data_IF_233691793457
#
_entry.id   IF_233691793457
#
_cell.length_a   1.000
_cell.length_b   1.000
_cell.length_c   1.000
_cell.angle_alpha   90.00
_cell.angle_beta   90.00
_cell.angle_gamma   90.00
#
_symmetry.space_group_name_H-M   'P 1'
#
loop_
_entity.id
_entity.type
_entity.pdbx_description
1 polymer ?
#
# COMPACT_ATOMS: atom_id res chain seq x y z
N UNK A 1 5.73 22.90 -27.22
CA UNK A 1 5.08 23.58 -25.90
C UNK A 1 4.79 22.45 -24.75
N UNK A 2 5.27 21.10 -25.13
CA UNK A 2 4.87 19.97 -24.22
C UNK A 2 6.02 19.43 -23.80
N UNK A 3 7.46 19.56 -24.79
CA UNK A 3 8.48 18.59 -23.98
C UNK A 3 9.45 19.37 -22.60
N UNK A 4 8.59 20.42 -21.86
CA UNK A 4 9.23 20.70 -20.92
C UNK A 4 8.71 20.62 -19.19
N UNK A 5 8.06 19.26 -19.69
CA UNK A 5 7.68 18.70 -18.17
C UNK A 5 8.17 17.82 -17.45
N UNK A 6 9.07 16.97 -18.43
CA UNK A 6 9.87 16.47 -17.68
C UNK A 6 11.70 16.83 -17.73
N UNK A 7 12.02 17.63 -16.48
CA UNK A 7 13.31 18.03 -16.40
C UNK A 7 13.72 16.50 -15.65
N UNK A 8 14.73 15.46 -16.15
CA UNK A 8 15.72 14.79 -15.64
C UNK A 8 16.17 15.56 -14.45
N UNK A 9 16.08 16.21 -13.43
CA UNK A 9 17.37 16.30 -12.05
C UNK A 9 16.28 16.21 -11.18
N UNK A 10 16.15 15.49 -10.43
CA UNK A 10 16.72 15.37 -8.89
C UNK A 10 15.58 14.10 -8.43
N UNK A 11 16.12 13.24 -7.47
CA UNK A 11 15.60 11.98 -7.19
C UNK A 11 14.47 12.85 -6.37
N UNK A 12 13.18 13.29 -6.34
CA UNK A 12 12.57 13.90 -5.57
C UNK A 12 11.97 12.63 -4.47
N UNK A 13 12.77 12.88 -3.29
CA UNK A 13 12.44 11.48 -2.26
C UNK A 13 10.66 12.18 -2.25
N UNK A 14 9.43 11.89 -2.74
CA UNK A 14 8.41 12.03 -2.10
C UNK A 14 8.05 11.53 -1.09
N UNK A 15 7.37 11.67 0.11
CA UNK A 15 7.04 11.15 0.86
C UNK A 15 5.04 11.35 0.88
N UNK A 16 4.48 10.13 1.27
CA UNK A 16 3.47 9.96 1.74
C UNK A 16 3.01 10.36 3.24
N UNK A 17 2.56 10.97 3.64
CA UNK A 17 1.91 11.16 5.10
C UNK A 17 0.34 10.36 5.25
N UNK A 18 -0.29 10.17 7.03
CA UNK A 18 -1.44 9.52 6.38
C UNK A 18 -2.32 10.58 5.84
N UNK A 19 -2.13 11.78 5.86
CA UNK A 19 -2.99 12.79 4.90
C UNK A 19 -3.25 12.35 3.51
N UNK A 20 -2.15 12.05 3.07
CA UNK A 20 -2.51 11.55 1.33
C UNK A 20 -2.73 10.29 1.45
N UNK A 21 -2.70 9.02 2.32
CA UNK A 21 -3.56 7.93 2.13
C UNK A 21 -4.92 8.17 1.94
N UNK A 22 -5.71 8.84 2.47
CA UNK A 22 -7.42 9.01 2.31
C UNK A 22 -7.13 9.65 0.92
N UNK A 23 -6.29 10.17 0.53
CA UNK A 23 -6.80 11.03 -0.69
C UNK A 23 -6.41 9.88 -2.02
N UNK A 24 -5.40 9.04 -2.05
CA UNK A 24 -5.07 7.68 -2.73
C UNK A 24 -6.37 6.85 -2.52
N UNK A 25 -6.43 6.54 -1.04
CA UNK A 25 -7.35 5.81 -1.47
C UNK A 25 -8.58 5.85 -2.13
N UNK A 26 -9.24 7.40 -1.79
CA UNK A 26 -10.22 7.52 -2.54
C UNK A 26 -10.07 7.65 -3.98
N UNK A 27 -9.13 7.88 -4.55
CA UNK A 27 -8.69 8.30 -5.91
C UNK A 27 -8.81 6.32 -6.49
N UNK A 28 -8.03 5.61 -5.75
CA UNK A 28 -7.82 4.23 -6.17
C UNK A 28 -9.19 3.80 -6.10
N UNK A 29 -10.18 4.07 -5.37
CA UNK A 29 -11.58 3.64 -5.28
C UNK A 29 -12.21 4.16 -7.36
N UNK A 30 -12.03 5.12 -7.32
CA UNK A 30 -12.15 5.57 -8.69
C UNK A 30 -11.63 4.77 -10.30
N UNK A 31 -10.40 4.65 -10.06
CA UNK A 31 -9.88 4.16 -10.78
C UNK A 31 -9.86 2.81 -10.97
N UNK A 32 -10.19 1.91 -10.01
CA UNK A 32 -10.24 0.36 -9.94
C UNK A 32 -11.64 -0.03 -10.97
N UNK A 33 -12.28 0.63 -11.38
CA UNK A 33 -13.30 0.52 -11.61
C UNK A 33 -14.14 -0.41 -11.32
N UNK A 34 -14.49 0.47 -9.78
CA UNK A 34 -15.63 -0.92 -9.16
C UNK A 34 -14.42 -2.23 -8.12
N UNK A 35 -13.31 -2.59 -8.50
CA UNK A 35 -12.35 -3.72 -7.86
C UNK A 35 -11.87 -3.48 -6.80
N UNK A 36 -10.46 -3.96 -6.35
CA UNK A 36 -10.03 -3.08 -5.45
C UNK A 36 -10.23 -3.39 -4.08
N UNK A 37 -10.80 -3.63 -3.68
CA UNK A 37 -11.73 -3.55 -2.14
C UNK A 37 -12.42 -2.15 -1.73
N UNK A 38 -12.97 -2.39 -0.52
CA UNK A 38 -14.03 -1.08 -0.15
C UNK A 38 -13.17 0.06 -0.12
N UNK A 39 -13.59 1.47 -0.48
CA UNK A 39 -13.18 2.63 0.39
C UNK A 39 -13.59 2.77 1.56
N UNK A 40 -14.90 2.00 2.06
CA UNK A 40 -15.21 2.22 3.54
C UNK A 40 -14.25 1.31 4.28
N UNK A 41 -13.41 0.08 4.18
CA UNK A 41 -12.93 -0.54 4.89
C UNK A 41 -11.47 0.05 4.94
N UNK A 42 -11.10 0.66 3.76
CA UNK A 42 -9.67 1.18 3.71
C UNK A 42 -9.59 2.68 4.58
N UNK A 43 -10.90 3.28 4.53
CA UNK A 43 -10.84 4.49 5.41
C UNK A 43 -10.88 4.32 7.06
N UNK A 44 -11.76 2.88 7.41
CA UNK A 44 -11.16 2.62 8.64
C UNK A 44 -10.04 1.97 9.21
N UNK A 45 -9.34 1.29 8.08
CA UNK A 45 -8.05 0.89 8.45
C UNK A 45 -7.17 2.03 8.47
N UNK A 46 -7.52 3.17 7.81
CA UNK A 46 -6.32 4.71 8.02
C UNK A 46 -6.94 5.49 9.40
N UNK A 47 -8.04 5.49 10.03
CA UNK A 47 -8.25 5.72 10.52
C UNK A 47 -7.95 5.01 11.80
N UNK A 48 -7.46 3.77 11.96
CA UNK A 48 -7.19 2.81 12.97
C UNK A 48 -5.55 3.28 13.25
N UNK A 49 -4.85 3.21 11.88
CA UNK A 49 -3.33 3.48 11.53
C UNK A 49 -3.37 5.11 11.81
N UNK A 50 -4.35 5.88 11.64
CA UNK A 50 -3.66 7.38 12.35
C UNK A 50 -4.29 6.95 14.31
N UNK A 51 -5.13 6.66 14.67
CA UNK A 51 -5.09 6.43 15.90
C UNK A 51 -4.18 5.35 16.60
N UNK A 52 -3.27 5.30 16.13
CA UNK A 52 -2.13 4.87 16.92
C UNK A 52 -0.88 5.86 17.06
N UNK A 53 -1.53 7.07 16.71
CA UNK A 53 -0.28 8.12 16.61
C UNK A 53 0.73 8.36 15.73
N UNK A 54 0.52 7.41 14.48
CA UNK A 54 1.76 7.17 13.67
C UNK A 54 1.63 8.45 12.96
N UNK A 55 3.04 9.07 12.73
CA UNK A 55 3.47 11.01 12.47
C UNK A 55 4.73 10.43 11.42
N UNK A 56 4.86 9.14 11.14
CA UNK A 56 5.40 9.16 10.07
C UNK A 56 5.57 9.73 8.66
N UNK A 57 6.62 9.13 7.66
CA UNK A 57 6.55 9.52 6.20
C UNK A 57 7.19 7.51 5.41
N UNK A 58 6.13 7.69 4.85
CA UNK A 58 5.97 6.56 3.36
C UNK A 58 7.33 7.42 2.22
N UNK A 59 8.55 6.63 2.07
CA UNK A 59 8.92 7.02 1.32
C UNK A 59 8.52 6.58 -0.15
N UNK A 60 8.35 7.24 -1.40
CA UNK A 60 8.00 7.09 -2.56
C UNK A 60 9.09 7.26 -3.50
N UNK A 61 9.65 5.71 -4.32
CA UNK A 61 10.53 6.10 -5.13
C UNK A 61 10.58 5.03 -6.31
N UNK A 62 10.85 5.10 -7.60
CA UNK A 62 10.32 3.97 -8.53
C UNK A 62 11.60 3.09 -8.42
N UNK A 63 11.09 1.72 -8.65
CA UNK A 63 11.47 0.58 -8.53
C UNK A 63 13.17 0.67 -9.50
N UNK A 64 14.04 0.04 -8.37
CA UNK A 64 15.36 0.11 -9.13
C UNK A 64 16.07 -0.89 -9.65
N UNK A 65 14.65 -2.15 -10.36
CA UNK A 65 14.69 -3.31 -10.90
C UNK A 65 15.60 -4.27 -10.38
N UNK A 66 15.75 -4.11 -9.00
CA UNK A 66 17.31 -4.88 -8.33
C UNK A 66 16.85 -5.24 -7.03
N UNK A 67 16.42 -4.37 -6.48
CA UNK A 67 15.71 -4.87 -5.11
C UNK A 67 15.25 -6.22 -4.93
N UNK A 68 15.12 -6.85 -3.73
CA UNK A 68 14.04 -7.38 -3.71
C UNK A 68 12.26 -7.51 -2.80
N UNK A 69 11.57 -7.20 -3.81
CA UNK A 69 10.62 -6.79 -3.77
C UNK A 69 9.20 -7.96 -4.20
N UNK A 70 8.26 -8.43 -3.53
CA UNK A 70 7.23 -8.71 -4.13
C UNK A 70 6.08 -8.31 -3.86
N UNK A 71 4.89 -8.67 -4.95
CA UNK A 71 3.87 -8.18 -5.08
C UNK A 71 2.81 -8.64 -3.55
N UNK A 72 2.20 -7.86 -2.91
CA UNK A 72 1.59 -8.15 -1.38
C UNK A 72 -0.50 -7.61 -2.15
N UNK A 73 -1.04 -8.41 -1.66
CA UNK A 73 -2.44 -7.65 -1.46
C UNK A 73 -3.11 -8.49 -0.60
N UNK A 74 -4.28 -8.01 -0.18
CA UNK A 74 -5.20 -8.32 0.65
C UNK A 74 -6.31 -9.36 -0.52
N UNK A 75 -6.43 -10.32 -0.05
CA UNK A 75 -7.52 -11.12 -0.72
C UNK A 75 -8.47 -11.98 -0.35
N UNK A 76 -9.73 -12.08 -0.50
CA UNK A 76 -10.54 -12.58 0.35
C UNK A 76 -11.93 -12.65 0.12
N UNK A 77 -13.06 -12.69 0.94
CA UNK A 77 -14.53 -12.19 1.06
C UNK A 77 -14.26 -10.98 1.39
N UNK A 78 -15.65 -9.82 0.66
CA UNK A 78 -15.96 -8.46 1.25
C UNK A 78 -16.31 -9.08 2.70
N UNK A 79 -17.12 -9.54 2.48
CA UNK A 79 -17.87 -9.84 4.16
C UNK A 79 -16.97 -10.20 5.40
N UNK A 80 -15.93 -11.33 5.01
CA UNK A 80 -14.96 -11.44 6.23
C UNK A 80 -14.02 -10.35 6.14
N UNK A 81 -13.78 -9.32 5.53
CA UNK A 81 -12.88 -8.22 5.85
C UNK A 81 -14.31 -7.00 6.43
N UNK A 82 -15.47 -7.38 6.85
CA UNK A 82 -16.05 -6.14 7.33
C UNK A 82 -16.16 -5.77 8.88
N UNK A 83 -14.88 -7.00 9.86
CA UNK A 83 -14.69 -6.64 10.72
C UNK A 83 -13.31 -7.40 11.17
N UNK A 84 -12.64 -7.29 10.05
CA UNK A 84 -11.00 -6.86 10.03
C UNK A 84 -10.47 -5.61 10.45
N UNK A 85 -9.49 -5.38 11.70
CA UNK A 85 -8.83 -4.82 12.55
C UNK A 85 -7.74 -4.35 11.53
N UNK A 86 -6.65 -3.79 11.58
CA UNK A 86 -5.67 -2.90 11.54
C UNK A 86 -4.85 -4.21 12.10
N UNK A 87 -4.80 -4.40 13.31
CA UNK A 87 -4.43 -5.70 13.80
C UNK A 87 -4.56 -6.61 13.02
N UNK A 88 -5.06 -7.35 12.61
CA UNK A 88 -5.58 -8.31 12.10
C UNK A 88 -4.53 -8.05 10.20
N UNK A 89 -4.54 -7.13 9.66
CA UNK A 89 -3.64 -6.77 8.64
C UNK A 89 -2.63 -6.77 8.73
N UNK A 90 -1.97 -6.30 9.98
CA UNK A 90 -0.92 -6.38 10.20
C UNK A 90 -0.22 -7.93 10.30
N UNK A 91 -0.84 -8.48 11.59
CA UNK A 91 -0.45 -10.07 11.68
C UNK A 91 -0.84 -10.37 10.31
N UNK A 92 -1.45 -10.19 9.47
CA UNK A 92 -1.74 -11.23 7.85
C UNK A 92 -0.24 -11.14 7.13
N UNK A 93 0.10 -9.85 7.06
CA UNK A 93 1.43 -9.00 6.29
C UNK A 93 2.85 -10.02 7.14
N UNK A 94 2.71 -9.23 8.41
CA UNK A 94 3.86 -10.40 9.01
C UNK A 94 3.93 -11.67 9.00
N UNK A 95 2.69 -12.58 9.19
CA UNK A 95 3.30 -14.19 9.01
C UNK A 95 3.33 -14.45 7.79
N UNK A 96 3.28 -13.65 6.03
CA UNK A 96 2.93 -13.82 5.06
C UNK A 96 4.62 -13.65 4.57
N UNK A 97 5.23 -12.42 5.06
CA UNK A 97 6.46 -11.73 4.76
C UNK A 97 7.20 -12.96 5.13
N UNK A 98 7.05 -12.91 6.74
CA UNK A 98 7.89 -14.01 7.34
C UNK A 98 8.43 -15.45 7.03
N UNK A 99 7.11 -16.05 6.81
CA UNK A 99 7.08 -17.54 6.17
C UNK A 99 7.72 -17.37 4.52
N UNK A 100 7.63 -16.53 3.35
CA UNK A 100 7.62 -16.30 2.46
C UNK A 100 9.64 -16.17 2.54
N UNK A 101 9.89 -15.18 3.62
CA UNK A 101 11.51 -14.92 3.48
C UNK A 101 12.54 -16.24 3.93
N UNK A 102 11.56 -17.38 5.47
CA UNK A 102 12.21 -18.15 5.47
C UNK A 102 12.48 -19.15 4.61
N UNK A 103 11.07 -19.25 3.94
CA UNK A 103 11.03 -20.74 2.73
C UNK A 103 12.20 -20.26 1.85
N UNK A 104 12.34 -19.11 1.46
CA UNK A 104 13.11 -18.70 -0.23
C UNK A 104 14.23 -18.16 0.58
N UNK A 105 15.11 -17.76 1.08
CA UNK A 105 16.00 -16.97 1.63
C UNK A 105 16.42 -15.41 1.35
N UNK A 106 15.23 -15.12 0.43
CA UNK A 106 15.46 -13.89 0.51
C UNK A 106 14.57 -12.46 1.14
N UNK A 107 15.53 -11.43 1.43
CA UNK A 107 14.69 -10.73 2.55
C UNK A 107 13.98 -9.69 1.38
N UNK A 108 13.02 -9.22 1.68
CA UNK A 108 12.37 -8.33 0.96
C UNK A 108 12.79 -6.63 1.25
N UNK A 109 12.67 -5.72 0.82
CA UNK A 109 12.85 -4.34 1.32
C UNK A 109 11.71 -3.74 0.62
N UNK A 110 11.01 -4.19 0.20
CA UNK A 110 9.76 -3.29 -0.60
C UNK A 110 8.49 -4.04 -0.83
N UNK A 111 7.49 -3.75 -1.18
CA UNK A 111 6.06 -4.24 -1.79
C UNK A 111 5.19 -3.68 -2.52
N UNK A 112 4.93 -4.02 -3.86
CA UNK A 112 4.34 -4.07 -4.53
C UNK A 112 2.91 -3.93 -4.79
N UNK A 113 1.88 -3.40 -4.57
CA UNK A 113 0.74 -3.42 -4.74
C UNK A 113 0.08 -4.37 -6.24
N UNK A 114 -1.03 -5.31 -6.30
CA UNK A 114 -1.36 -6.53 -7.24
C UNK A 114 -2.06 -5.37 -7.90
N UNK A 115 -2.73 -4.46 -7.97
CA UNK A 115 -3.95 -3.37 -8.50
C UNK A 115 -3.89 -2.50 -8.02
N UNK A 116 -4.21 -1.44 -8.35
CA UNK A 116 -4.99 -0.19 -8.25
C UNK A 116 -6.23 -0.41 -7.63
N UNK A 117 -6.52 -0.17 -5.94
CA UNK A 117 -8.00 -0.97 -5.74
C UNK A 117 -7.97 0.24 -3.95
N UNK A 118 -9.16 0.77 -3.30
CA UNK A 118 -8.72 1.54 -2.03
C UNK A 118 -8.25 0.35 -1.23
N UNK A 119 -8.25 -0.61 -0.78
CA UNK A 119 -7.31 -1.55 0.08
C UNK A 119 -6.38 -1.92 -0.45
N UNK A 120 -5.82 -2.14 -1.96
CA UNK A 120 -4.93 -2.73 -2.69
C UNK A 120 -3.95 -1.93 -2.95
N UNK A 121 -4.09 -0.32 -2.78
CA UNK A 121 -2.93 0.36 -3.01
C UNK A 121 -2.65 1.15 -1.52
N UNK A 122 -3.17 0.78 -0.28
CA UNK A 122 -3.13 1.44 0.71
C UNK A 122 -2.49 0.34 2.14
N UNK A 123 -3.00 -1.04 1.92
CA UNK A 123 -2.37 -2.07 2.99
C UNK A 123 -1.14 -2.90 2.49
N UNK A 124 -0.64 -2.93 1.32
CA UNK A 124 0.92 -2.87 0.84
C UNK A 124 1.78 -1.74 1.76
#
# INVERSE_FOLDING_TARGET
MLEKLWSEDSMVNDYYGIADLKYIAAGAAILASGGGGSYLDAVNIIKEFEATGWSGAIPVQEYDGATNCCVLAMMGSPDAAADMTLSDVHHSIANTISTFQQATGFVLSCVIPVEIGAINTIVP
#
